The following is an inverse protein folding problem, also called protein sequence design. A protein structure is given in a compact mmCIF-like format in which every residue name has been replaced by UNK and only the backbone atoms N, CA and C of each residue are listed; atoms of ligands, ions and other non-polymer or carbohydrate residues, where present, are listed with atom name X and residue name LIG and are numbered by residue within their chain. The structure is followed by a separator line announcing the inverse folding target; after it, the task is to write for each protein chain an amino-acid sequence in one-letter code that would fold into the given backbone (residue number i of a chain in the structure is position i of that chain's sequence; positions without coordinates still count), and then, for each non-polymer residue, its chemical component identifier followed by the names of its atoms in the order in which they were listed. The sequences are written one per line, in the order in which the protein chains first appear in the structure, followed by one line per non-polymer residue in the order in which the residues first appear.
data_IF_009133768312
#
_entry.id   IF_009133768312
#
_cell.length_a   1.000
_cell.length_b   1.000
_cell.length_c   1.000
_cell.angle_alpha   90.00
_cell.angle_beta   90.00
_cell.angle_gamma   90.00
#
_symmetry.space_group_name_H-M   'P 1'
#
loop_
_entity.id
_entity.type
_entity.pdbx_description
1 polymer ?
#
# COMPACT_ATOMS: atom_id res chain seq x y z
N UNK A 1 28.31 -13.24 12.05
CA UNK A 1 27.03 -13.10 13.31
C UNK A 1 25.88 -12.08 12.51
N UNK A 2 24.91 -13.30 12.59
CA UNK A 2 23.50 -12.82 12.06
C UNK A 2 23.17 -11.98 12.92
N UNK A 3 22.53 -10.85 12.49
CA UNK A 3 21.27 -10.40 13.25
C UNK A 3 20.55 -11.17 13.87
N UNK A 4 20.83 -10.47 15.37
CA UNK A 4 20.00 -11.91 16.44
C UNK A 4 18.84 -11.66 17.40
N UNK A 5 18.36 -10.26 16.73
CA UNK A 5 17.01 -9.40 17.04
C UNK A 5 17.10 -8.24 16.80
N UNK A 6 15.70 -8.47 15.82
CA UNK A 6 14.56 -6.77 15.89
C UNK A 6 13.69 -6.71 17.04
N UNK A 7 14.64 -5.62 17.72
CA UNK A 7 13.64 -5.15 18.93
C UNK A 7 13.22 -3.89 18.99
N UNK A 8 11.85 -4.00 18.81
CA UNK A 8 11.17 -3.01 18.12
C UNK A 8 11.81 -1.80 19.96
N UNK A 9 12.29 -0.52 19.16
CA UNK A 9 12.44 0.32 20.36
C UNK A 9 11.09 1.44 20.54
N UNK A 10 10.35 2.20 19.24
CA UNK A 10 9.23 2.97 19.58
C UNK A 10 7.70 2.87 18.84
N UNK A 11 7.03 2.41 20.00
CA UNK A 11 5.79 2.40 18.54
C UNK A 11 4.64 3.86 18.81
N UNK A 12 4.77 4.69 18.00
CA UNK A 12 4.34 5.82 18.05
C UNK A 12 2.89 5.72 17.52
N UNK A 13 1.72 5.84 17.60
CA UNK A 13 0.54 6.09 16.71
C UNK A 13 0.53 7.95 16.64
N UNK A 14 -0.02 7.88 15.17
CA UNK A 14 -0.21 8.95 14.82
C UNK A 14 -1.48 9.59 14.57
N UNK A 15 -1.96 10.83 15.34
CA UNK A 15 -3.20 11.27 15.35
C UNK A 15 -3.44 12.07 13.94
N UNK A 16 -4.57 12.35 14.15
CA UNK A 16 -5.29 13.26 12.94
C UNK A 16 -4.27 14.59 13.43
N UNK A 17 -4.07 15.09 14.11
CA UNK A 17 -3.59 16.27 13.77
C UNK A 17 -1.88 16.18 13.31
N UNK A 18 -1.70 14.90 13.75
CA UNK A 18 -0.38 14.69 12.86
C UNK A 18 -0.40 14.14 11.42
N UNK A 19 -1.47 14.08 11.24
CA UNK A 19 -1.83 13.72 9.51
C UNK A 19 -2.50 14.82 8.99
N UNK A 20 -3.10 15.87 9.82
CA UNK A 20 -3.92 16.95 9.00
C UNK A 20 -5.10 16.30 8.55
N UNK A 21 -5.24 14.72 9.21
CA UNK A 21 -6.88 14.67 8.36
C UNK A 21 -6.76 13.89 6.94
N UNK A 22 -5.65 13.68 6.56
CA UNK A 22 -5.22 13.05 5.45
C UNK A 22 -5.13 11.81 5.49
N UNK A 23 -5.46 10.80 6.23
CA UNK A 23 -5.52 9.59 6.68
C UNK A 23 -6.79 9.14 5.64
N UNK A 24 -6.74 7.97 4.73
CA UNK A 24 -8.00 7.03 4.01
C UNK A 24 -7.57 6.23 4.86
N UNK A 25 -8.94 5.68 5.47
CA UNK A 25 -9.23 4.46 5.78
C UNK A 25 -8.93 3.08 4.84
N UNK A 26 -9.07 3.73 3.11
CA UNK A 26 -9.12 2.12 2.30
C UNK A 26 -8.46 3.23 1.43
N UNK A 27 -8.35 4.32 0.79
CA UNK A 27 -7.77 4.60 -0.21
C UNK A 27 -6.34 5.65 -0.09
N UNK A 28 -4.81 4.78 -0.20
CA UNK A 28 -3.49 5.55 0.21
C UNK A 28 -2.98 4.69 -0.67
N UNK A 29 -3.37 4.71 -2.17
CA UNK A 29 -2.81 3.90 -3.21
C UNK A 29 -1.65 4.08 -3.66
N UNK A 30 -0.42 3.11 -3.64
CA UNK A 30 0.35 2.87 -4.28
C UNK A 30 0.52 2.44 -5.58
N UNK A 31 1.05 2.90 -6.89
CA UNK A 31 1.18 1.94 -7.88
C UNK A 31 2.59 2.20 -8.93
N UNK A 32 2.70 0.86 -9.14
CA UNK A 32 3.67 0.53 -10.67
C UNK A 32 3.08 0.41 -11.69
N UNK A 33 3.29 1.07 -12.65
CA UNK A 33 3.46 1.14 -14.14
C UNK A 33 4.54 0.48 -14.73
N UNK A 34 4.11 -0.52 -15.76
CA UNK A 34 5.28 -0.89 -16.94
C UNK A 34 4.36 -1.38 -18.01
N UNK A 35 4.16 -0.10 -18.76
CA UNK A 35 3.02 0.00 -19.84
C UNK A 35 1.22 -0.70 -19.67
N UNK A 36 1.33 -1.80 -20.40
CA UNK A 36 0.26 -2.75 -20.37
C UNK A 36 0.02 -3.55 -18.81
N UNK A 37 1.40 -3.65 -17.81
CA UNK A 37 0.69 -4.63 -16.38
C UNK A 37 1.18 -2.68 -16.17
N UNK A 38 -0.10 -3.02 -15.20
CA UNK A 38 -0.51 -2.02 -13.68
C UNK A 38 -0.56 -2.85 -12.96
N UNK A 39 0.13 -2.33 -11.42
CA UNK A 39 -0.49 -2.79 -9.86
C UNK A 39 -0.58 -1.31 -8.79
N UNK A 40 -2.23 -1.60 -8.85
CA UNK A 40 -2.34 -0.69 -7.49
C UNK A 40 -2.57 -1.55 -6.40
N UNK A 41 -1.80 -1.01 -4.90
CA UNK A 41 -2.05 -1.35 -4.00
C UNK A 41 -3.07 -0.30 -3.05
N UNK A 42 -3.27 -0.55 -2.32
CA UNK A 42 -4.57 0.49 -1.50
C UNK A 42 -4.29 -0.26 0.26
N UNK A 43 -4.56 0.17 0.77
CA UNK A 43 -5.11 -0.37 2.50
C UNK A 43 -5.89 -1.61 2.82
N UNK A 44 -6.66 -1.97 2.22
CA UNK A 44 -7.72 -3.05 2.20
C UNK A 44 -7.70 -4.06 0.34
N UNK A 45 -6.52 -3.55 -0.41
CA UNK A 45 -7.05 -4.43 -1.68
C UNK A 45 -5.45 -4.11 -2.17
N UNK A 46 -5.44 -5.09 -3.21
CA UNK A 46 -4.23 -5.52 -4.12
C UNK A 46 -5.38 -5.42 -5.86
N UNK A 47 -4.92 -4.89 -6.92
CA UNK A 47 -5.88 -5.26 -8.22
C UNK A 47 -4.25 -4.76 -8.90
N UNK A 48 -4.37 -5.32 -10.22
CA UNK A 48 -3.73 -5.73 -11.16
C UNK A 48 -4.64 -5.28 -12.91
N UNK A 49 -3.66 -4.52 -13.85
CA UNK A 49 -4.24 -4.73 -14.98
C UNK A 49 -3.26 -4.97 -16.36
N UNK A 50 -3.50 -5.62 -16.84
CA UNK A 50 -3.04 -6.19 -17.91
C UNK A 50 -3.40 -5.20 -19.28
N UNK A 51 -4.10 -4.11 -19.73
CA UNK A 51 -4.29 -3.58 -20.44
C UNK A 51 -4.30 -2.24 -20.45
N UNK A 52 -3.30 -1.78 -19.66
CA UNK A 52 -3.05 -0.42 -19.42
C UNK A 52 -4.02 0.36 -18.81
N UNK A 53 -4.68 0.20 -17.25
CA UNK A 53 -5.69 -0.16 -16.63
C UNK A 53 -7.03 0.29 -17.00
N UNK A 54 -7.20 -0.37 -18.64
CA UNK A 54 -8.74 -0.39 -18.81
C UNK A 54 -9.42 -1.56 -18.02
N UNK A 55 -9.08 -2.57 -18.05
CA UNK A 55 -10.02 -3.48 -17.15
C UNK A 55 -9.16 -3.66 -15.57
N UNK A 56 -9.47 -4.68 -14.54
CA UNK A 56 -8.69 -4.46 -13.22
C UNK A 56 -9.15 -6.00 -12.81
N UNK A 57 -8.46 -6.76 -12.40
CA UNK A 57 -8.74 -7.67 -11.79
C UNK A 57 -8.30 -7.34 -10.18
N UNK A 58 -8.77 -8.06 -9.42
CA UNK A 58 -8.67 -7.67 -7.68
C UNK A 58 -8.17 -8.72 -7.32
N UNK A 59 -6.15 -8.77 -7.04
CA UNK A 59 -5.40 -9.68 -6.42
C UNK A 59 -5.80 -10.40 -5.13
N UNK A 60 -6.64 -11.39 -4.72
CA UNK A 60 -6.80 -12.15 -3.43
C UNK A 60 -5.67 -13.12 -3.37
N UNK A 61 -5.06 -12.56 -2.15
CA UNK A 61 -3.83 -13.91 -1.43
C UNK A 61 -4.41 -14.96 -1.42
#
# INVERSE_FOLDING_TARGET
MLPEDFVLFRNVSLTDADTAGQTGVVDEPSVSNNGQRVLVTGNWYASRSLDNGTTWDYLSP
#
